data_IF_757069672661
#
_entry.id   IF_757069672661
#
_cell.length_a   1.000
_cell.length_b   1.000
_cell.length_c   1.000
_cell.angle_alpha   90.00
_cell.angle_beta   90.00
_cell.angle_gamma   90.00
#
_symmetry.space_group_name_H-M   'P 1'
#
loop_
_entity.id
_entity.type
_entity.pdbx_description
1 polymer ?
#
# COMPACT_ATOMS: atom_id res chain seq x y z
N UNK A 1 -2.43 -5.06 4.33
CA UNK A 1 -2.10 -4.57 6.09
C UNK A 1 -0.28 -5.32 6.28
N UNK A 2 0.27 -4.61 6.50
CA UNK A 2 1.49 -5.39 7.13
C UNK A 2 1.34 -5.11 8.65
N UNK A 3 2.14 -6.15 9.04
CA UNK A 3 2.77 -6.16 10.68
C UNK A 3 4.41 -6.41 10.50
N UNK A 4 5.19 -6.00 12.00
CA UNK A 4 6.04 -6.54 12.02
C UNK A 4 6.21 -7.17 13.51
N UNK A 5 7.24 -8.59 13.43
CA UNK A 5 7.16 -9.01 14.44
C UNK A 5 8.75 -9.44 15.17
N UNK A 6 9.17 -9.26 16.57
CA UNK A 6 10.29 -9.42 17.03
C UNK A 6 10.45 -10.51 18.29
N UNK A 7 11.69 -11.68 17.62
CA UNK A 7 11.72 -12.42 18.76
C UNK A 7 12.36 -12.61 19.60
N UNK A 8 11.81 -12.38 20.88
CA UNK A 8 12.69 -11.94 22.40
C UNK A 8 12.48 -12.88 23.03
N UNK A 9 13.43 -13.69 24.01
CA UNK A 9 13.18 -14.31 25.46
C UNK A 9 12.88 -15.70 24.56
N UNK A 10 12.35 -16.49 23.54
CA UNK A 10 11.56 -17.34 22.84
C UNK A 10 10.37 -17.21 22.69
N UNK A 11 9.69 -15.95 22.75
CA UNK A 11 8.59 -15.47 22.35
C UNK A 11 8.52 -14.18 21.24
N UNK A 12 7.57 -14.41 20.12
CA UNK A 12 6.94 -13.22 19.26
C UNK A 12 6.35 -12.46 19.89
N UNK A 13 6.83 -10.73 19.77
CA UNK A 13 5.89 -9.93 20.05
C UNK A 13 5.92 -8.85 18.99
N UNK A 14 4.53 -8.48 18.84
CA UNK A 14 4.29 -7.57 17.38
C UNK A 14 4.50 -6.44 18.24
N UNK A 15 5.08 -5.82 17.09
CA UNK A 15 5.47 -4.09 17.15
C UNK A 15 4.15 -3.07 17.03
N UNK A 16 3.87 -2.37 17.92
CA UNK A 16 3.14 -1.06 17.60
C UNK A 16 3.77 -0.47 16.74
N UNK A 17 2.68 0.29 15.83
CA UNK A 17 3.38 1.31 15.14
C UNK A 17 3.22 2.75 15.78
N UNK A 18 3.32 3.76 14.69
CA UNK A 18 3.39 5.18 15.55
C UNK A 18 1.99 5.29 16.09
N UNK A 19 1.01 4.84 15.71
CA UNK A 19 -0.77 5.18 16.37
C UNK A 19 -0.98 4.25 17.58
N UNK A 20 0.14 3.30 17.61
CA UNK A 20 -0.35 2.03 18.52
C UNK A 20 -1.00 0.50 17.94
N UNK A 21 -1.33 0.54 16.59
CA UNK A 21 -1.62 -0.56 15.67
C UNK A 21 -0.61 -1.50 16.05
N UNK A 22 -1.37 -2.97 16.01
CA UNK A 22 -0.47 -3.81 15.64
C UNK A 22 -0.27 -4.22 14.14
N UNK A 23 -0.97 -3.32 13.37
CA UNK A 23 -1.18 -3.58 12.07
C UNK A 23 -0.99 -2.37 11.25
N UNK A 24 -0.52 -1.84 10.50
CA UNK A 24 -0.49 -0.98 9.33
C UNK A 24 -1.05 -1.03 7.93
N UNK A 25 -2.32 0.00 7.77
CA UNK A 25 -2.28 -0.23 6.08
C UNK A 25 -0.70 -0.22 5.06
N UNK A 26 -1.43 -0.87 3.96
CA UNK A 26 -0.53 -1.21 3.19
C UNK A 26 -0.60 0.01 1.93
N UNK A 27 -0.68 1.27 2.70
CA UNK A 27 -1.24 2.29 1.63
C UNK A 27 0.00 3.09 1.48
N UNK A 28 0.57 4.20 0.70
CA UNK A 28 1.33 5.02 0.32
C UNK A 28 0.63 6.01 -0.09
N UNK A 29 1.21 7.68 -0.10
CA UNK A 29 0.43 8.73 -0.44
C UNK A 29 1.18 9.61 -1.08
N UNK A 30 1.41 10.42 -1.85
CA UNK A 30 2.40 10.95 -2.44
C UNK A 30 1.86 13.09 -2.55
N UNK A 31 2.57 13.37 -1.58
CA UNK A 31 1.74 14.92 -1.53
C UNK A 31 3.05 15.75 -2.31
N UNK A 32 2.41 16.90 -2.78
CA UNK A 32 2.43 18.29 -3.48
C UNK A 32 3.91 18.62 -3.31
N UNK A 33 3.88 18.68 -2.08
CA UNK A 33 5.73 18.78 -1.40
C UNK A 33 6.88 17.93 -1.60
N UNK A 34 6.52 17.10 -2.39
CA UNK A 34 7.07 15.88 -2.64
C UNK A 34 7.44 14.87 -1.50
N UNK A 35 6.71 14.91 0.00
CA UNK A 35 6.25 13.85 0.63
C UNK A 35 5.79 13.09 0.89
N UNK A 36 5.84 12.42 1.22
CA UNK A 36 5.26 10.87 1.45
C UNK A 36 4.35 10.35 2.80
N UNK A 37 3.51 9.92 2.91
CA UNK A 37 2.08 9.44 3.83
C UNK A 37 2.81 8.17 4.06
N UNK A 38 2.70 7.45 5.01
CA UNK A 38 2.45 5.73 4.70
C UNK A 38 1.61 5.41 5.84
N UNK A 39 0.95 4.39 5.70
CA UNK A 39 0.14 3.53 6.74
C UNK A 39 -1.44 4.55 7.07
N UNK A 40 -1.99 4.33 8.13
CA UNK A 40 -3.19 4.84 8.30
C UNK A 40 -3.17 6.63 8.06
N UNK A 41 -2.13 7.01 7.65
CA UNK A 41 -2.63 8.82 7.47
C UNK A 41 -2.03 8.80 5.91
N UNK A 42 -1.87 7.72 5.31
CA UNK A 42 -2.28 7.62 3.64
C UNK A 42 -3.50 6.73 3.55
N UNK A 43 -4.21 6.14 4.16
CA UNK A 43 -5.89 5.58 4.07
C UNK A 43 -6.41 6.67 4.54
N UNK A 44 -6.40 7.83 5.57
CA UNK A 44 -7.42 8.59 6.21
C UNK A 44 -7.35 9.95 4.61
N UNK A 45 -6.72 10.13 4.02
CA UNK A 45 -6.68 10.97 2.93
C UNK A 45 -7.01 10.17 1.72
N UNK A 46 -7.44 9.34 1.82
CA UNK A 46 -7.34 8.72 0.34
C UNK A 46 -8.57 9.29 -0.42
N UNK A 47 -9.79 9.42 0.48
CA UNK A 47 -11.20 10.68 -0.49
C UNK A 47 -10.40 11.84 -0.87
N UNK A 48 -9.25 12.74 -0.75
CA UNK A 48 -9.34 13.87 -0.83
C UNK A 48 -8.32 13.42 -1.88
N UNK A 49 -7.20 12.64 -1.85
CA UNK A 49 -6.47 12.19 -2.88
C UNK A 49 -6.42 11.28 -3.12
N UNK A 50 -7.31 10.68 -4.62
CA UNK A 50 -7.56 9.31 -4.73
C UNK A 50 -6.00 8.94 -5.61
N UNK A 51 -5.80 9.94 -6.53
CA UNK A 51 -4.85 9.82 -7.42
C UNK A 51 -3.52 9.70 -7.30
N UNK A 52 -3.05 9.79 -5.75
CA UNK A 52 -1.69 9.79 -5.62
C UNK A 52 -1.55 9.19 -4.45
N UNK A 53 -2.49 8.61 -4.37
CA UNK A 53 -2.98 7.32 -2.71
C UNK A 53 -2.47 5.81 -3.61
N UNK A 54 -1.55 5.26 -3.53
CA UNK A 54 -1.37 3.72 -3.95
C UNK A 54 -1.59 2.71 -2.55
N UNK A 55 -2.56 2.29 -3.05
CA UNK A 55 -2.71 0.46 -2.54
C UNK A 55 -2.98 -0.48 -3.21
N UNK A 56 -3.54 -1.66 -2.25
CA UNK A 56 -3.35 -3.02 -3.00
C UNK A 56 -2.11 -3.20 -4.04
N UNK A 57 -1.29 -3.06 -4.04
CA UNK A 57 0.06 -3.22 -4.99
C UNK A 57 0.30 -4.57 -4.87
N UNK A 58 0.22 -6.02 -3.40
CA UNK A 58 0.19 -6.93 -3.61
C UNK A 58 -0.68 -7.53 -4.69
N UNK A 59 -1.58 -7.03 -4.72
CA UNK A 59 -2.30 -7.87 -5.88
C UNK A 59 -1.88 -7.34 -7.76
N UNK A 60 -0.51 -6.36 -7.64
CA UNK A 60 0.21 -6.49 -8.82
C UNK A 60 1.28 -6.63 -9.28
N UNK A 61 1.89 -7.06 -8.50
CA UNK A 61 3.05 -7.27 -8.38
C UNK A 61 3.56 -8.61 -8.81
N UNK A 62 4.40 -9.26 -9.07
CA UNK A 62 4.70 -10.01 -9.94
C UNK A 62 3.83 -10.85 -11.05
N UNK A 63 2.89 -9.78 -11.42
CA UNK A 63 1.91 -10.05 -12.75
C UNK A 63 2.23 -9.88 -14.21
N UNK A 64 1.64 -10.57 -15.16
CA UNK A 64 2.21 -9.48 -16.37
C UNK A 64 0.93 -8.89 -16.71
N UNK A 65 1.05 -8.27 -17.70
CA UNK A 65 0.03 -6.94 -18.38
C UNK A 65 -0.97 -7.85 -19.01
N UNK A 66 -0.72 -9.12 -19.51
CA UNK A 66 -1.95 -9.96 -20.00
C UNK A 66 -2.70 -10.92 -19.41
N UNK A 67 -2.05 -10.38 -17.46
CA UNK A 67 -3.13 -11.39 -16.74
C UNK A 67 -4.25 -10.46 -16.85
N UNK A 68 -5.65 -11.68 -17.17
CA UNK A 68 -6.92 -11.35 -17.29
C UNK A 68 -7.35 -11.01 -15.91
N UNK A 69 -6.87 -11.34 -14.55
CA UNK A 69 -7.46 -10.84 -13.36
C UNK A 69 -6.37 -9.52 -12.98
N UNK A 70 -5.31 -9.27 -13.33
CA UNK A 70 -4.69 -8.06 -13.47
C UNK A 70 -6.08 -7.21 -13.75
N UNK A 71 -5.80 -7.32 -14.84
CA UNK A 71 -6.92 -6.42 -16.29
C UNK A 71 -8.25 -6.15 -15.36
N UNK A 72 -8.60 -6.92 -14.81
CA UNK A 72 -9.77 -6.16 -13.60
C UNK A 72 -9.63 -5.87 -12.39
N UNK A 73 -8.81 -5.96 -11.82
CA UNK A 73 -8.33 -5.26 -10.93
C UNK A 73 -7.76 -3.64 -11.15
N UNK A 74 -6.74 -3.62 -12.52
CA UNK A 74 -6.84 -2.14 -12.44
C UNK A 74 -7.75 -1.47 -13.05
N UNK A 75 -9.00 -1.26 -13.22
CA UNK A 75 -10.02 -0.90 -13.67
C UNK A 75 -10.24 0.02 -12.71
N UNK A 76 -10.66 -0.47 -11.26
CA UNK A 76 -11.16 -0.46 -9.45
C UNK A 76 -10.25 0.61 -9.47
N UNK A 77 -8.55 0.53 -9.47
CA UNK A 77 -7.85 1.72 -8.97
C UNK A 77 -7.63 3.11 -9.18
N UNK A 78 -7.73 3.73 -8.68
CA UNK A 78 -8.10 5.95 -8.59
C UNK A 78 -6.62 5.99 -9.10
N UNK A 79 -5.50 5.57 -8.97
CA UNK A 79 -4.14 6.01 -9.74
C UNK A 79 -3.57 6.01 -10.96
N UNK A 80 -2.84 6.12 -11.55
CA UNK A 80 -2.56 6.03 -13.09
C UNK A 80 -1.68 4.51 -13.04
N UNK A 81 -1.44 4.00 -13.61
CA UNK A 81 -0.86 2.50 -14.49
C UNK A 81 -0.44 2.73 -15.44
N UNK A 82 1.31 2.35 -15.65
CA UNK A 82 1.72 2.23 -17.05
C UNK A 82 2.09 1.07 -17.26
N UNK A 83 1.85 0.35 -18.74
CA UNK A 83 3.02 -1.00 -18.83
C UNK A 83 4.12 -0.31 -19.79
N UNK A 84 5.18 -0.47 -19.27
CA UNK A 84 6.39 -0.05 -20.53
C UNK A 84 6.74 -1.01 -21.91
N UNK A 85 5.91 -1.06 -22.81
CA UNK A 85 6.63 -2.14 -23.99
C UNK A 85 7.88 -1.82 -23.62
N UNK A 86 8.89 -2.76 -23.73
CA UNK A 86 10.38 -2.58 -24.05
C UNK A 86 10.33 -3.67 -24.77
#
# INVERSE_FOLDING_TARGET
MESVGVSLSGRVEIILNDQGNRITPSYVAFLEDGSRLIGDAAKNQITMNPTNTVFDVKRIIGRSWDDDMLAKDIKNFPFKKYASLL
#
